data_IF_471537413937
#
_entry.id   IF_471537413937
#
_cell.length_a   1.000
_cell.length_b   1.000
_cell.length_c   1.000
_cell.angle_alpha   90.00
_cell.angle_beta   90.00
_cell.angle_gamma   90.00
#
_symmetry.space_group_name_H-M   'P 1'
#
loop_
_entity.id
_entity.type
_entity.pdbx_description
1 polymer ?
#
# COMPACT_ATOMS: atom_id res chain seq x y z
N UNK A 1 -13.36 10.17 5.29
CA UNK A 1 -12.10 10.41 4.49
C UNK A 1 -12.03 10.04 2.75
N UNK A 2 -11.74 10.15 1.89
CA UNK A 2 -12.10 9.19 0.64
C UNK A 2 -11.04 8.91 0.79
N UNK A 3 -11.21 7.56 0.31
CA UNK A 3 -10.01 6.25 0.29
C UNK A 3 -9.66 5.69 -1.36
N UNK A 4 -8.82 5.51 -1.61
CA UNK A 4 -9.06 5.06 -2.89
C UNK A 4 -7.98 4.00 -2.84
N UNK A 5 -7.82 2.75 -3.36
CA UNK A 5 -7.19 1.59 -3.09
C UNK A 5 -6.85 1.35 -5.14
N UNK A 6 -5.74 1.61 -5.57
CA UNK A 6 -5.10 0.88 -6.39
C UNK A 6 -4.10 -0.44 -6.23
N UNK A 7 -4.60 -1.18 -6.63
CA UNK A 7 -3.96 -2.70 -7.08
C UNK A 7 -3.74 -3.10 -8.76
N UNK A 8 -2.05 -3.30 -8.83
CA UNK A 8 -1.43 -3.54 -10.01
C UNK A 8 -1.98 -4.80 -11.02
N UNK A 9 -2.18 -4.85 -12.21
CA UNK A 9 -2.65 -5.82 -13.26
C UNK A 9 -1.90 -7.15 -12.45
N UNK A 10 -2.92 -8.37 -11.76
CA UNK A 10 -2.32 -9.24 -11.55
C UNK A 10 -1.66 -9.53 -10.04
N UNK A 11 -2.16 -7.90 -9.58
CA UNK A 11 -2.01 -8.71 -7.67
C UNK A 11 -2.40 -9.53 -6.93
N UNK A 12 -1.51 -10.36 -6.25
CA UNK A 12 -2.09 -11.51 -5.97
C UNK A 12 -3.42 -12.52 -6.65
N UNK A 13 -3.33 -12.28 -8.25
CA UNK A 13 -4.25 -13.22 -9.10
C UNK A 13 -5.84 -13.46 -8.61
N UNK A 14 -5.77 -13.28 -7.61
CA UNK A 14 -7.66 -12.50 -7.33
C UNK A 14 -7.92 -11.36 -6.61
N UNK A 15 -7.72 -10.54 -6.95
CA UNK A 15 -7.81 -8.93 -6.72
C UNK A 15 -8.87 -8.56 -6.15
N UNK A 16 -10.14 -9.16 -6.64
CA UNK A 16 -12.05 -9.01 -6.46
C UNK A 16 -11.99 -9.09 -4.97
N UNK A 17 -11.36 -10.56 -4.47
CA UNK A 17 -11.71 -11.30 -3.15
C UNK A 17 -11.46 -10.91 -2.01
N UNK A 18 -10.28 -9.74 -1.65
CA UNK A 18 -10.10 -9.30 -0.79
C UNK A 18 -9.70 -7.51 -0.47
N UNK A 19 -10.53 -6.97 -1.80
CA UNK A 19 -10.27 -5.56 -1.92
C UNK A 19 -11.33 -5.02 -0.63
N UNK A 20 -12.92 -5.96 -0.66
CA UNK A 20 -13.06 -5.22 0.35
C UNK A 20 -12.67 -5.24 1.76
N UNK A 21 -12.03 -6.44 2.69
CA UNK A 21 -11.45 -6.47 3.66
C UNK A 21 -10.44 -5.69 3.36
N UNK A 22 -9.77 -5.46 2.39
CA UNK A 22 -8.53 -4.41 2.31
C UNK A 22 -8.84 -3.15 2.46
N UNK A 23 -10.07 -2.78 2.04
CA UNK A 23 -11.20 -1.52 2.10
C UNK A 23 -11.03 -1.07 3.92
N UNK A 24 -11.62 -2.23 4.09
CA UNK A 24 -12.05 -1.93 5.71
C UNK A 24 -10.43 -2.14 6.78
N UNK A 25 -10.33 -2.38 6.27
CA UNK A 25 -8.75 -2.12 6.91
C UNK A 25 -7.92 -0.81 6.69
N UNK A 26 -8.00 -0.05 5.78
CA UNK A 26 -7.93 1.25 5.57
C UNK A 26 -9.09 1.99 6.54
N UNK A 27 -10.11 1.53 6.54
CA UNK A 27 -11.02 2.27 7.85
C UNK A 27 -11.07 2.41 8.77
N UNK A 28 -10.09 1.51 8.93
CA UNK A 28 -9.92 1.41 11.10
C UNK A 28 -8.72 2.60 10.94
N UNK A 29 -8.27 3.00 10.02
CA UNK A 29 -6.93 4.05 10.13
C UNK A 29 -7.81 5.32 10.25
N UNK A 30 -9.00 5.72 9.55
CA UNK A 30 -9.45 7.00 9.41
C UNK A 30 -9.30 8.01 10.83
N UNK A 31 -9.82 7.22 11.69
CA UNK A 31 -9.86 7.89 13.38
C UNK A 31 -8.28 8.77 13.39
N UNK A 32 -6.88 7.66 13.43
CA UNK A 32 -5.96 8.52 13.38
C UNK A 32 -5.40 9.07 12.72
N UNK A 33 -6.16 10.07 11.14
CA UNK A 33 -5.97 11.12 10.66
C UNK A 33 -7.27 12.21 10.65
N UNK A 34 -7.37 12.83 11.71
CA UNK A 34 -7.78 13.90 11.64
C UNK A 34 -7.89 14.80 10.82
N UNK A 35 -8.89 15.19 10.13
CA UNK A 35 -8.55 16.48 9.12
C UNK A 35 -7.84 15.99 7.88
N UNK A 36 -7.67 14.40 7.89
CA UNK A 36 -7.17 14.26 6.04
C UNK A 36 -8.58 13.91 5.51
N UNK A 37 -8.09 14.80 4.25
CA UNK A 37 -9.47 14.49 3.09
C UNK A 37 -8.95 12.98 2.02
N UNK A 38 -8.47 12.99 1.45
CA UNK A 38 -7.70 11.82 1.05
C UNK A 38 -6.56 10.89 1.65
N UNK A 39 -6.96 9.57 1.36
CA UNK A 39 -6.05 8.26 1.77
C UNK A 39 -6.25 7.57 0.46
N UNK A 40 -4.77 7.54 -0.63
CA UNK A 40 -4.44 7.20 -1.80
C UNK A 40 -3.50 5.80 -1.37
N UNK A 41 -3.72 4.85 -1.64
CA UNK A 41 -2.51 3.52 -1.54
C UNK A 41 -2.49 2.84 -2.86
N UNK A 42 -1.39 2.82 -3.42
CA UNK A 42 -0.51 1.97 -3.98
C UNK A 42 -0.15 0.92 -3.97
N UNK A 43 -1.11 -0.46 -4.05
CA UNK A 43 -0.23 -1.51 -4.33
C UNK A 43 -0.03 -2.11 -5.51
N UNK A 44 1.64 -2.43 -5.61
CA UNK A 44 2.06 -2.87 -6.79
C UNK A 44 2.78 -4.21 -6.54
N UNK A 45 2.52 -5.10 -7.73
CA UNK A 45 3.41 -6.31 -7.86
C UNK A 45 4.07 -6.52 -8.56
N UNK A 46 5.60 -6.45 -9.01
CA UNK A 46 6.65 -6.62 -9.57
C UNK A 46 7.28 -8.01 -9.63
N UNK A 47 7.64 -8.59 -10.70
CA UNK A 47 8.32 -9.54 -11.05
C UNK A 47 9.85 -8.70 -10.60
N UNK A 48 10.68 -9.73 -10.01
CA UNK A 48 12.10 -8.94 -9.51
C UNK A 48 12.87 -9.42 -10.61
N UNK A 49 12.92 -9.78 -11.96
CA UNK A 49 13.53 -9.79 -12.95
C UNK A 49 13.67 -8.46 -13.49
N UNK A 50 11.99 -7.07 -13.72
CA UNK A 50 12.12 -6.39 -13.70
C UNK A 50 13.16 -5.39 -13.33
N UNK A 51 15.02 -5.55 -13.83
CA UNK A 51 15.80 -4.33 -13.05
C UNK A 51 15.52 -3.43 -13.64
N UNK A 52 14.77 -2.31 -13.05
CA UNK A 52 14.63 -0.50 -13.13
C UNK A 52 13.89 0.25 -12.30
N UNK A 53 14.04 -0.04 -10.38
CA UNK A 53 13.62 0.03 -9.61
C UNK A 53 13.90 1.24 -9.22
N UNK A 54 13.27 2.72 -9.27
CA UNK A 54 13.10 3.89 -9.03
C UNK A 54 12.72 3.91 -7.35
N UNK A 55 13.92 3.60 -6.12
CA UNK A 55 12.86 3.61 -4.95
C UNK A 55 11.72 5.28 -4.67
N UNK A 56 10.61 4.94 -4.40
CA UNK A 56 9.60 6.03 -4.40
C UNK A 56 9.54 5.83 -2.91
N UNK A 57 9.65 7.06 -2.09
CA UNK A 57 9.32 6.95 -0.68
C UNK A 57 7.72 6.60 -0.90
N UNK A 58 7.53 5.69 0.55
CA UNK A 58 6.28 5.07 0.48
C UNK A 58 5.31 5.79 1.26
N UNK A 59 5.23 6.79 1.77
CA UNK A 59 4.91 7.71 2.40
C UNK A 59 5.37 9.06 1.84
N UNK A 60 4.14 9.99 2.02
CA UNK A 60 4.14 11.56 1.06
C UNK A 60 2.68 11.78 1.25
N UNK A 61 2.74 13.21 2.45
CA UNK A 61 1.82 14.29 2.65
C UNK A 61 2.06 15.07 1.98
N UNK A 62 0.46 15.50 0.80
CA UNK A 62 0.58 16.29 0.32
C UNK A 62 -0.77 17.50 0.35
N UNK A 63 -1.11 18.54 -0.31
CA UNK A 63 -1.94 19.37 0.20
C UNK A 63 -2.12 20.40 1.67
N UNK A 64 -0.94 20.42 2.05
CA UNK A 64 -0.96 21.29 3.34
C UNK A 64 -1.56 19.84 4.44
N UNK A 65 -0.60 18.42 3.87
CA UNK A 65 -1.28 17.25 4.50
C UNK A 65 -2.40 16.89 4.51
N UNK A 66 -3.51 17.20 3.76
CA UNK A 66 -4.63 17.02 3.60
C UNK A 66 -5.24 15.84 2.51
N UNK A 67 -3.95 15.52 2.25
CA UNK A 67 -3.92 14.26 1.06
C UNK A 67 -2.53 13.67 1.38
N UNK A 68 -2.67 12.09 1.83
CA UNK A 68 -1.64 11.18 2.21
C UNK A 68 -1.56 9.96 0.93
N UNK A 69 -0.31 9.84 0.51
CA UNK A 69 -0.33 8.82 -0.59
C UNK A 69 0.71 7.99 0.12
N UNK A 70 0.54 6.91 0.39
CA UNK A 70 1.27 5.06 -0.15
C UNK A 70 1.44 4.42 -0.79
N UNK A 71 2.57 3.99 -1.18
CA UNK A 71 3.31 3.80 -2.24
C UNK A 71 3.46 2.39 -2.02
N UNK A 72 3.49 1.16 -2.09
CA UNK A 72 3.95 -0.07 -1.58
C UNK A 72 4.31 -1.19 -2.55
N UNK A 73 5.57 -1.68 -2.89
CA UNK A 73 5.98 -2.16 -3.92
C UNK A 73 6.20 -3.84 -3.34
N UNK A 74 5.96 -5.00 -3.84
CA UNK A 74 5.88 -6.40 -3.39
C UNK A 74 6.70 -7.27 -4.57
N UNK A 75 7.27 -7.62 -4.22
CA UNK A 75 8.52 -8.95 -4.91
C UNK A 75 7.58 -9.99 -5.19
N UNK A 76 7.84 -10.53 -6.46
CA UNK A 76 7.19 -12.05 -6.96
C UNK A 76 8.58 -12.56 -7.99
N UNK A 77 9.12 -13.40 -7.03
CA UNK A 77 10.31 -14.45 -7.56
C UNK A 77 9.47 -15.55 -8.69
N UNK A 78 10.38 -15.94 -9.96
CA UNK A 78 10.09 -16.63 -10.80
C UNK A 78 11.08 -17.42 -11.13
N UNK A 79 10.59 -18.56 -11.45
CA UNK A 79 11.94 -19.53 -12.07
C UNK A 79 11.81 -19.47 -13.57
N UNK A 80 13.19 -19.88 -13.91
CA UNK A 80 13.59 -19.55 -15.71
C UNK A 80 12.86 -19.91 -16.44
N UNK A 81 11.26 -20.78 -15.97
CA UNK A 81 10.48 -20.96 -17.36
C UNK A 81 9.50 -20.34 -16.86
N UNK A 82 9.20 -19.25 -15.92
CA UNK A 82 8.09 -18.50 -15.82
C UNK A 82 7.27 -18.90 -14.76
N UNK A 83 7.45 -19.65 -13.94
CA UNK A 83 6.83 -20.56 -12.77
C UNK A 83 6.67 -19.25 -11.32
N UNK A 84 6.22 -19.26 -10.61
CA UNK A 84 6.16 -18.20 -9.63
C UNK A 84 6.64 -19.68 -8.49
N UNK A 85 7.61 -19.11 -7.59
CA UNK A 85 8.02 -19.94 -6.54
C UNK A 85 7.79 -19.36 -5.13
N UNK A 86 8.26 -18.05 -5.05
CA UNK A 86 7.63 -17.05 -4.22
C UNK A 86 6.86 -15.67 -4.34
N UNK A 87 6.23 -15.58 -4.04
CA UNK A 87 4.45 -14.65 -4.44
C UNK A 87 4.50 -13.99 -2.82
N UNK A 88 4.05 -12.27 -2.80
CA UNK A 88 3.50 -11.90 -1.47
C UNK A 88 2.13 -12.65 -1.40
N UNK A 89 1.94 -13.06 -0.11
CA UNK A 89 0.86 -13.27 0.74
C UNK A 89 -0.06 -12.68 1.05
N UNK A 90 -1.44 -12.28 0.57
CA UNK A 90 -1.72 -11.79 1.27
C UNK A 90 -2.21 -10.88 2.82
N UNK A 91 -1.78 -11.87 3.53
CA UNK A 91 -1.13 -11.42 5.26
C UNK A 91 0.00 -10.94 5.40
N UNK A 92 0.63 -10.79 4.22
CA UNK A 92 2.13 -10.37 4.22
C UNK A 92 1.59 -8.86 3.60
N UNK A 93 1.00 -8.90 2.60
CA UNK A 93 0.16 -7.36 2.10
C UNK A 93 -0.09 -6.45 3.72
N UNK A 94 -1.31 -7.25 3.98
CA UNK A 94 -2.06 -6.23 5.39
C UNK A 94 -0.79 -6.30 6.44
N UNK A 95 0.11 -6.98 6.86
CA UNK A 95 1.00 -6.70 7.95
C UNK A 95 2.01 -5.06 7.12
N UNK A 96 2.45 -5.51 6.09
CA UNK A 96 3.36 -4.62 5.50
C UNK A 96 2.82 -3.13 5.38
N UNK A 97 1.26 -3.16 5.07
CA UNK A 97 0.29 -2.23 4.97
C UNK A 97 -0.08 -1.27 6.55
N UNK A 98 -0.38 -2.16 7.14
CA UNK A 98 -0.55 -1.31 8.78
C UNK A 98 0.25 -1.24 9.36
N UNK A 99 2.04 -1.85 9.27
CA UNK A 99 3.09 -0.80 9.71
C UNK A 99 3.65 0.11 8.94
N UNK A 100 3.04 0.65 7.67
CA UNK A 100 3.36 1.44 7.00
C UNK A 100 2.16 2.56 7.13
N UNK A 101 0.90 2.52 7.76
CA UNK A 101 -0.39 3.51 7.98
C UNK A 101 0.18 4.08 9.59
N UNK A 102 1.05 2.90 10.03
CA UNK A 102 1.03 3.22 11.61
C UNK A 102 2.40 4.38 11.62
N UNK A 103 3.33 4.20 11.15
CA UNK A 103 4.29 4.90 10.51
C UNK A 103 3.51 6.58 10.02
N UNK A 104 2.73 6.41 9.56
CA UNK A 104 2.50 7.49 8.51
C UNK A 104 1.36 8.29 9.98
N UNK A 105 0.68 7.42 10.47
CA UNK A 105 -0.08 8.05 11.42
C UNK A 105 0.79 9.20 12.63
N UNK A 106 1.95 8.36 12.95
CA UNK A 106 2.63 9.31 13.62
C UNK A 106 3.64 10.07 13.37
N UNK A 107 3.94 10.21 11.70
CA UNK A 107 4.52 11.02 11.11
C UNK A 107 3.14 12.12 11.00
N UNK A 108 2.43 12.32 10.69
CA UNK A 108 1.26 13.04 10.85
C UNK A 108 0.99 13.59 11.60
N UNK A 109 0.51 12.83 13.22
CA UNK A 109 0.45 13.43 14.58
C UNK A 109 1.60 14.74 14.58
N UNK A 110 3.30 14.37 13.92
CA UNK A 110 4.25 15.47 14.28
C UNK A 110 4.14 16.45 13.31
N UNK A 111 3.40 16.67 12.18
CA UNK A 111 3.15 17.32 11.39
C UNK A 111 1.70 18.09 12.03
N UNK A 112 1.00 17.78 12.91
CA UNK A 112 -0.15 18.93 12.92
C UNK A 112 0.08 19.43 14.38
N UNK A 113 0.65 19.06 15.23
CA UNK A 113 0.70 19.33 16.69
C UNK A 113 2.19 20.75 16.53
#
# INVERSE_FOLDING_TARGET
>A
MEIHCHLSKNFLGDTILYSADLLQQLREFESKFPGLAELDVDLKEIAYQATNHNSTTPIQFLNNNRRLEIKLTFHSYFDPKGKPYDKPSVWMVYNQLRFILNKAADEYKALTN
#
